data_IF_557353591104
#
_entry.id   IF_557353591104
#
_cell.length_a   1.000
_cell.length_b   1.000
_cell.length_c   1.000
_cell.angle_alpha   90.00
_cell.angle_beta   90.00
_cell.angle_gamma   90.00
#
_symmetry.space_group_name_H-M   'P 1'
#
loop_
_entity.id
_entity.type
_entity.pdbx_description
1 polymer ?
#
# COMPACT_ATOMS: atom_id res chain seq x y z
N UNK A 1 -32.82 17.55 -20.67
CA UNK A 1 -31.92 16.48 -20.99
C UNK A 1 -32.30 15.42 -20.17
N UNK A 2 -32.33 14.19 -20.33
CA UNK A 2 -32.28 12.88 -19.54
C UNK A 2 -31.60 12.37 -19.15
N UNK A 3 -31.38 12.27 -17.79
CA UNK A 3 -29.94 11.77 -17.02
C UNK A 3 -30.23 10.14 -16.98
N UNK A 4 -29.71 9.58 -17.71
CA UNK A 4 -30.17 8.07 -17.62
C UNK A 4 -29.78 7.16 -16.46
N UNK A 5 -30.81 6.84 -16.24
CA UNK A 5 -30.59 6.04 -14.51
C UNK A 5 -30.00 4.98 -14.22
N UNK A 6 -29.57 4.27 -15.82
CA UNK A 6 -28.60 2.82 -15.68
C UNK A 6 -27.51 3.19 -15.84
N UNK A 7 -27.27 4.07 -16.36
CA UNK A 7 -25.51 4.63 -16.11
C UNK A 7 -25.48 5.03 -14.62
N UNK A 8 -26.39 5.99 -13.97
CA UNK A 8 -26.10 6.17 -12.52
C UNK A 8 -26.29 4.93 -11.34
N UNK A 9 -26.92 3.84 -11.68
CA UNK A 9 -26.49 2.84 -11.14
C UNK A 9 -25.36 2.35 -11.84
N UNK A 10 -24.67 2.01 -12.66
CA UNK A 10 -23.65 1.32 -12.81
C UNK A 10 -22.45 2.35 -12.50
N UNK A 11 -21.62 3.72 -12.14
CA UNK A 11 -21.72 4.25 -11.57
C UNK A 11 -21.54 4.04 -10.17
N UNK A 12 -22.43 3.74 -9.62
CA UNK A 12 -22.80 3.66 -8.36
C UNK A 12 -22.48 2.50 -7.72
N UNK A 13 -22.57 1.30 -8.44
CA UNK A 13 -22.10 0.05 -8.43
C UNK A 13 -20.26 -0.03 -8.30
N UNK A 14 -20.10 0.49 -9.27
CA UNK A 14 -18.53 0.71 -9.42
C UNK A 14 -18.06 1.82 -8.45
N UNK A 15 -18.51 2.68 -8.04
CA UNK A 15 -18.07 3.04 -6.83
C UNK A 15 -17.60 2.36 -5.82
N UNK A 16 -18.81 1.50 -4.95
CA UNK A 16 -19.35 0.53 -4.28
C UNK A 16 -18.25 -0.42 -3.78
N UNK A 17 -17.98 -1.29 -5.17
CA UNK A 17 -16.92 -1.93 -5.39
C UNK A 17 -15.40 -1.75 -4.90
N UNK A 18 -15.26 -0.50 -5.67
CA UNK A 18 -14.10 0.12 -5.08
C UNK A 18 -13.96 0.70 -3.78
N UNK A 19 -14.86 1.25 -3.24
CA UNK A 19 -14.77 1.47 -1.70
C UNK A 19 -14.92 0.69 -1.13
N UNK A 20 -15.08 -0.77 -1.30
CA UNK A 20 -14.49 -2.00 -0.24
C UNK A 20 -13.43 -2.91 -0.38
N UNK A 21 -12.94 -2.12 -1.61
CA UNK A 21 -11.12 -2.56 -2.16
C UNK A 21 -10.33 -2.38 -0.90
N UNK A 22 -9.98 -1.04 -0.31
CA UNK A 22 -9.37 -0.71 0.76
C UNK A 22 -9.05 -1.19 2.14
N UNK A 23 -10.08 -1.83 2.54
CA UNK A 23 -11.18 -2.70 3.65
C UNK A 23 -10.42 -3.71 3.50
N UNK A 24 -10.86 -4.87 2.62
CA UNK A 24 -9.87 -6.16 1.95
C UNK A 24 -8.49 -5.87 1.76
N UNK A 25 -7.91 -4.91 1.58
CA UNK A 25 -6.57 -4.79 1.20
C UNK A 25 -5.85 -4.81 3.28
N UNK A 26 -6.58 -3.89 3.81
CA UNK A 26 -6.25 -3.77 4.71
C UNK A 26 -6.23 -4.78 5.69
N UNK A 27 -6.93 -5.79 5.68
CA UNK A 27 -7.29 -7.36 6.15
C UNK A 27 -6.59 -8.69 5.63
N UNK A 28 -5.95 -8.77 4.20
CA UNK A 28 -5.08 -8.91 3.93
C UNK A 28 -3.42 -8.33 4.64
N UNK A 29 -3.20 -7.41 4.76
CA UNK A 29 -2.30 -6.66 5.70
C UNK A 29 -1.83 -6.99 7.06
N UNK A 30 -3.18 -7.64 7.77
CA UNK A 30 -3.19 -7.97 9.10
C UNK A 30 -2.90 -9.38 9.14
N UNK A 31 -3.44 -9.85 8.13
CA UNK A 31 -3.42 -11.49 8.52
C UNK A 31 -1.86 -11.66 8.10
N UNK A 32 -1.17 -11.19 6.98
CA UNK A 32 0.16 -11.47 7.08
C UNK A 32 1.24 -10.57 7.99
N UNK A 33 0.61 -10.04 9.21
CA UNK A 33 1.47 -9.14 10.03
C UNK A 33 1.39 -10.22 10.87
N UNK A 34 0.12 -10.74 11.38
CA UNK A 34 0.20 -12.19 12.25
C UNK A 34 0.71 -13.26 12.20
N UNK A 35 0.88 -13.76 10.33
CA UNK A 35 1.59 -14.45 10.50
C UNK A 35 3.36 -14.50 10.53
N UNK A 36 3.39 -13.47 10.30
CA UNK A 36 4.93 -12.94 10.93
C UNK A 36 5.16 -12.72 11.99
N UNK A 37 4.22 -12.48 12.47
CA UNK A 37 4.57 -12.27 14.04
C UNK A 37 4.82 -13.87 14.73
N UNK A 38 3.65 -14.58 13.87
CA UNK A 38 3.79 -16.22 14.56
C UNK A 38 5.00 -17.04 13.72
N UNK A 39 5.54 -16.19 12.72
CA UNK A 39 6.59 -17.23 12.35
C UNK A 39 8.01 -16.25 12.72
N UNK A 40 8.41 -15.07 13.29
CA UNK A 40 8.90 -14.72 13.47
C UNK A 40 9.33 -14.69 15.59
N UNK A 41 10.16 -14.49 15.92
CA UNK A 41 10.27 -13.67 17.62
C UNK A 41 10.41 -12.36 18.07
N UNK A 42 9.93 -11.69 16.61
CA UNK A 42 9.42 -10.05 16.35
C UNK A 42 8.50 -9.85 17.85
N UNK A 43 8.41 -8.62 18.39
CA UNK A 43 7.38 -8.02 18.71
C UNK A 43 6.36 -6.99 17.39
N UNK A 44 5.19 -6.75 17.48
CA UNK A 44 4.38 -6.36 16.71
C UNK A 44 4.77 -4.75 16.69
N UNK A 45 5.75 -4.23 18.01
CA UNK A 45 6.44 -2.85 17.78
C UNK A 45 7.47 -2.89 16.68
N UNK A 46 8.06 -3.94 16.60
CA UNK A 46 9.61 -4.46 15.88
C UNK A 46 9.30 -4.88 14.56
N UNK A 47 8.04 -4.89 14.09
CA UNK A 47 8.19 -4.92 12.96
C UNK A 47 7.65 -4.43 11.78
N UNK A 48 8.30 -3.87 10.29
CA UNK A 48 8.00 -2.75 9.20
C UNK A 48 7.68 -3.28 8.39
N UNK A 49 6.37 -2.49 8.16
CA UNK A 49 5.50 -2.82 6.87
C UNK A 49 6.05 -1.81 5.85
N UNK A 50 6.44 -2.34 4.60
CA UNK A 50 6.31 -0.78 3.53
C UNK A 50 5.48 -1.30 2.58
N UNK A 51 4.72 0.17 2.51
CA UNK A 51 3.60 0.42 1.58
C UNK A 51 4.45 0.83 0.12
N UNK A 52 4.54 0.19 -1.02
CA UNK A 52 4.96 0.52 -2.67
C UNK A 52 3.59 1.20 -2.93
N UNK A 53 4.31 2.82 -3.31
CA UNK A 53 2.98 3.29 -4.08
C UNK A 53 1.78 4.12 -3.06
N UNK A 54 1.50 5.82 -3.72
CA UNK A 54 0.76 6.49 -2.37
C UNK A 54 0.21 7.13 -4.23
N UNK A 55 0.46 7.42 -5.20
CA UNK A 55 -0.73 7.79 -5.97
C UNK A 55 -1.55 7.60 -6.39
N UNK A 56 -2.64 7.85 -6.61
CA UNK A 56 -3.71 7.55 -7.37
C UNK A 56 -3.86 7.06 -8.65
N UNK A 57 -2.20 6.62 -9.49
CA UNK A 57 -2.05 5.85 -10.85
C UNK A 57 -0.64 5.80 -10.92
N UNK A 58 -0.14 4.79 -11.53
CA UNK A 58 1.25 4.75 -11.99
C UNK A 58 1.97 5.81 -12.59
N UNK A 59 2.91 6.11 -12.25
CA UNK A 59 4.13 7.11 -13.01
C UNK A 59 4.11 8.16 -12.86
N UNK A 60 2.95 8.99 -11.56
CA UNK A 60 2.57 10.19 -11.47
C UNK A 60 3.05 10.41 -9.86
N UNK A 61 2.44 12.32 -9.64
CA UNK A 61 2.80 12.38 -8.10
C UNK A 61 1.38 12.60 -7.94
N UNK A 62 0.22 12.48 -8.19
CA UNK A 62 -0.97 13.03 -7.94
C UNK A 62 -1.42 12.29 -7.13
N UNK A 63 -1.53 12.51 -5.50
CA UNK A 63 -2.13 11.68 -3.82
C UNK A 63 -3.52 12.30 -4.33
N UNK A 64 -3.97 13.30 -4.71
CA UNK A 64 -5.35 13.73 -4.33
C UNK A 64 -6.13 12.50 -4.49
N UNK A 65 -7.13 11.97 -3.82
CA UNK A 65 -8.29 11.14 -3.60
C UNK A 65 -7.25 9.87 -3.82
N UNK A 66 -6.19 9.92 -3.20
CA UNK A 66 -5.65 8.20 -3.57
C UNK A 66 -6.24 7.43 -2.43
N UNK A 67 -6.79 5.93 -3.05
CA UNK A 67 -6.91 4.94 -2.17
C UNK A 67 -5.65 4.39 -0.79
N UNK A 68 -4.60 4.28 -2.19
CA UNK A 68 -3.64 4.02 -1.73
C UNK A 68 -2.89 4.33 -0.46
N UNK A 69 -2.49 5.88 -0.69
CA UNK A 69 -2.75 6.72 0.50
C UNK A 69 -3.91 6.60 1.85
N UNK A 70 -5.35 6.86 1.48
CA UNK A 70 -5.84 6.18 2.77
C UNK A 70 -5.61 5.06 3.33
N UNK A 71 -5.29 3.41 2.61
CA UNK A 71 -4.77 2.34 2.96
C UNK A 71 -3.48 2.70 3.76
N UNK A 72 -2.22 3.09 3.51
CA UNK A 72 -1.32 3.53 3.82
C UNK A 72 -1.51 4.11 5.60
N UNK A 73 -2.51 5.12 5.44
CA UNK A 73 -2.64 5.72 6.42
C UNK A 73 -3.20 5.33 7.57
N UNK A 74 -4.07 4.32 6.77
CA UNK A 74 -4.79 3.61 7.87
C UNK A 74 -4.15 2.35 8.37
N UNK A 75 -2.82 1.88 7.85
CA UNK A 75 -2.21 0.34 8.13
C UNK A 75 -0.40 1.32 9.05
N UNK A 76 -0.31 2.27 9.02
CA UNK A 76 0.11 3.28 10.26
C UNK A 76 -0.24 3.79 11.44
N UNK A 77 -1.75 4.00 11.26
CA UNK A 77 -2.81 3.96 12.41
C UNK A 77 -2.71 2.99 13.21
N UNK A 78 -3.13 1.63 12.91
CA UNK A 78 -3.38 0.57 13.52
C UNK A 78 -1.90 -0.36 13.90
N UNK A 79 -0.67 0.27 13.30
CA UNK A 79 0.51 -0.67 13.44
C UNK A 79 1.06 -0.05 14.17
N UNK A 80 1.56 -1.25 15.44
CA UNK A 80 2.48 -0.54 16.44
C UNK A 80 3.52 -0.03 15.90
N UNK A 81 4.39 -0.58 14.68
CA UNK A 81 5.80 -0.69 14.41
C UNK A 81 5.82 0.91 13.68
N UNK A 82 7.15 0.07 12.73
CA UNK A 82 7.26 1.02 11.61
C UNK A 82 6.57 0.83 10.36
N UNK A 83 5.73 1.88 9.55
CA UNK A 83 5.25 1.84 8.49
C UNK A 83 5.96 2.54 7.93
N UNK A 84 6.81 2.13 6.83
CA UNK A 84 7.33 2.71 5.60
C UNK A 84 6.48 3.37 4.11
N UNK A 85 6.48 3.48 3.65
CA UNK A 85 5.91 4.11 2.41
C UNK A 85 7.04 4.28 1.08
N UNK A 86 6.93 3.99 0.14
CA UNK A 86 7.62 4.29 -0.81
C UNK A 86 7.07 4.49 -2.20
N UNK A 87 7.44 6.38 -2.73
CA UNK A 87 7.10 6.53 -3.96
C UNK A 87 7.75 7.42 -4.57
N UNK A 88 8.29 6.78 -5.99
CA UNK A 88 8.68 7.63 -6.43
C UNK A 88 8.93 8.57 -7.28
N UNK A 89 7.75 9.05 -7.09
CA UNK A 89 7.41 10.59 -7.68
C UNK A 89 7.09 11.31 -6.87
N UNK A 90 7.01 11.32 -5.93
CA UNK A 90 7.47 12.57 -4.71
C UNK A 90 8.56 12.38 -3.27
N UNK A 91 9.12 13.65 -3.50
CA UNK A 91 10.36 13.86 -2.46
C UNK A 91 9.77 14.30 -1.09
N UNK A 92 8.48 14.66 -0.95
CA UNK A 92 8.05 14.86 0.32
C UNK A 92 6.48 14.17 1.05
N UNK A 93 6.69 13.82 1.71
CA UNK A 93 5.41 13.30 2.58
C UNK A 93 4.42 14.28 2.27
N UNK A 94 3.21 13.64 2.01
CA UNK A 94 1.97 14.53 1.61
C UNK A 94 1.81 14.82 3.39
N UNK A 95 1.30 15.86 4.11
CA UNK A 95 0.52 16.39 5.77
C UNK A 95 -0.18 15.25 6.12
N UNK A 96 -0.79 14.46 5.33
CA UNK A 96 -1.96 12.98 6.33
C UNK A 96 -0.62 12.14 6.56
N UNK A 97 0.17 11.96 6.00
CA UNK A 97 1.06 10.80 6.34
C UNK A 97 2.06 11.66 7.08
N UNK A 98 2.51 12.30 7.42
CA UNK A 98 3.41 13.51 8.68
C UNK A 98 3.32 12.72 10.04
N UNK A 99 4.38 12.74 10.56
CA UNK A 99 4.43 11.54 11.75
C UNK A 99 3.74 10.48 11.52
N UNK A 100 3.07 10.10 10.66
CA UNK A 100 2.52 8.48 10.86
C UNK A 100 3.33 7.17 9.74
N UNK A 101 3.72 7.62 9.13
CA UNK A 101 4.75 6.98 8.65
C UNK A 101 6.33 7.74 8.00
N UNK A 102 7.23 6.81 7.32
CA UNK A 102 8.33 7.03 7.22
C UNK A 102 8.51 6.89 5.30
N UNK A 103 9.08 8.14 5.14
CA UNK A 103 9.46 7.88 3.06
C UNK A 103 10.78 7.57 3.16
N UNK A 104 10.66 6.25 2.40
CA UNK A 104 11.81 5.51 1.61
C UNK A 104 12.32 5.28 0.76
N UNK A 105 13.45 5.11 0.81
CA UNK A 105 13.93 4.58 -0.53
C UNK A 105 13.79 2.80 -1.39
N UNK A 106 13.19 2.61 -2.23
CA UNK A 106 12.78 1.57 -2.71
C UNK A 106 14.15 0.62 -2.11
N UNK A 107 15.33 0.35 -2.25
CA UNK A 107 16.30 -0.41 -2.14
C UNK A 107 16.20 -0.81 0.14
N UNK A 108 15.84 0.68 0.16
CA UNK A 108 15.78 0.91 1.85
C UNK A 108 14.86 -0.08 2.63
N UNK A 109 13.44 0.49 1.58
CA UNK A 109 12.06 -0.66 2.15
C UNK A 109 12.45 -2.11 1.74
N UNK A 110 12.87 -2.20 0.53
CA UNK A 110 12.89 -3.89 0.29
C UNK A 110 14.56 -4.89 1.36
N UNK A 111 15.02 -3.90 2.16
CA UNK A 111 16.24 -4.36 2.78
C UNK A 111 15.42 -4.49 4.34
N UNK A 112 14.76 -3.68 4.56
CA UNK A 112 14.40 -3.69 5.83
C UNK A 112 12.66 -4.29 6.64
N UNK A 113 11.68 -4.41 5.75
CA UNK A 113 10.79 -4.27 5.66
C UNK A 113 10.60 -6.06 5.95
N UNK A 114 9.77 -6.20 6.84
CA UNK A 114 8.96 -7.43 6.82
C UNK A 114 8.03 -7.95 6.02
N UNK A 115 7.21 -6.96 5.96
CA UNK A 115 5.58 -7.28 4.87
C UNK A 115 5.82 -6.34 3.71
N UNK A 116 5.41 -6.65 2.63
CA UNK A 116 5.83 -5.81 1.84
C UNK A 116 4.40 -5.74 1.15
N UNK A 117 3.63 -4.50 0.53
CA UNK A 117 2.36 -3.83 0.16
C UNK A 117 2.43 -3.62 -1.08
N UNK A 118 2.01 -4.01 -2.35
CA UNK A 118 2.09 -3.29 -3.31
C UNK A 118 0.41 -2.50 -3.71
N UNK A 119 0.61 -1.87 -3.86
CA UNK A 119 -0.51 -0.64 -3.47
C UNK A 119 -0.64 -0.11 -5.41
N UNK A 120 0.43 0.37 -5.90
CA UNK A 120 0.60 1.01 -7.00
C UNK A 120 1.44 0.32 -7.94
N UNK A 121 1.39 0.05 -9.35
CA UNK A 121 2.19 -0.12 -9.95
C UNK A 121 3.26 0.22 -10.87
N UNK A 122 3.95 1.15 -10.13
CA UNK A 122 5.02 2.27 -10.52
C UNK A 122 6.31 1.37 -11.61
N UNK A 123 6.65 1.63 -12.48
CA UNK A 123 7.90 0.97 -13.35
C UNK A 123 8.71 0.98 -12.60
N UNK A 124 9.29 1.79 -11.30
CA UNK A 124 10.52 1.52 -10.69
C UNK A 124 10.25 -0.01 -10.26
N UNK A 125 9.11 -0.22 -9.64
CA UNK A 125 9.02 -1.19 -8.69
C UNK A 125 9.06 -2.38 -9.35
N UNK A 126 8.49 -2.39 -11.12
CA UNK A 126 8.13 -3.43 -11.96
C UNK A 126 9.68 -3.86 -12.30
N UNK A 127 10.46 -2.74 -12.25
CA UNK A 127 11.78 -3.04 -12.67
C UNK A 127 12.48 -3.66 -11.68
N UNK A 128 11.99 -3.84 -10.55
CA UNK A 128 12.85 -4.62 -9.04
C UNK A 128 12.74 -6.38 -9.84
N UNK A 129 13.98 -6.69 -9.74
CA UNK A 129 14.05 -7.97 -9.85
C UNK A 129 13.57 -9.25 -8.84
N UNK A 130 12.61 -10.51 -9.59
CA UNK A 130 12.65 -11.28 -8.34
C UNK A 130 13.58 -11.50 -7.22
N UNK A 131 14.87 -11.67 -7.71
CA UNK A 131 16.07 -11.70 -6.75
C UNK A 131 15.66 -11.43 -5.32
N UNK A 132 15.66 -9.87 -5.62
CA UNK A 132 15.54 -8.58 -4.67
C UNK A 132 14.20 -8.69 -3.96
N UNK A 133 13.13 -9.45 -4.02
CA UNK A 133 12.23 -9.44 -2.89
C UNK A 133 12.51 -10.63 -2.59
N UNK A 134 12.84 -10.85 -1.38
CA UNK A 134 13.33 -11.30 -0.31
C UNK A 134 12.37 -11.95 1.18
N UNK A 135 11.42 -10.94 1.12
CA UNK A 135 10.35 -11.20 2.19
C UNK A 135 9.11 -12.27 1.52
N UNK A 136 9.06 -13.36 2.93
CA UNK A 136 7.96 -14.17 3.00
C UNK A 136 6.60 -13.65 3.09
N UNK A 137 6.12 -12.23 3.78
CA UNK A 137 5.01 -11.65 3.60
C UNK A 137 4.80 -10.76 2.95
N UNK A 138 4.34 -10.82 1.75
CA UNK A 138 3.62 -9.98 0.53
C UNK A 138 1.85 -9.74 0.30
N UNK A 139 1.44 -8.79 0.81
CA UNK A 139 0.51 -8.41 -0.23
C UNK A 139 0.59 -7.62 -1.48
N UNK A 140 0.38 -8.21 -2.82
CA UNK A 140 0.22 -7.88 -3.98
C UNK A 140 -0.89 -7.81 -4.07
N UNK A 141 -1.63 -6.26 -4.51
CA UNK A 141 -3.06 -6.10 -5.06
C UNK A 141 -2.76 -5.75 -6.56
N UNK A 142 -1.20 -5.87 -7.35
CA UNK A 142 -1.00 -5.84 -8.53
C UNK A 142 -0.65 -6.80 -9.42
N UNK A 143 -0.17 -7.81 -8.88
CA UNK A 143 0.41 -8.81 -9.18
C UNK A 143 1.79 -8.59 -10.31
N UNK A 144 3.07 -7.64 -9.57
CA UNK A 144 4.44 -7.34 -9.81
C UNK A 144 5.47 -8.02 -9.32
N UNK A 145 4.92 -8.66 -8.01
CA UNK A 145 6.24 -9.39 -7.21
C UNK A 145 5.82 -10.95 -7.14
N UNK A 146 4.15 -11.67 -7.77
CA UNK A 146 4.13 -12.70 -8.02
C UNK A 146 4.48 -13.78 -8.91
#
# INVERSE_FOLDING_TARGET
>A
MAQNPQQARLIRTAREVNDHKPEWVIEQVKAQVADCLNATNKRASELTIACFGLAFKPNIDDLRESPAMEIAAQIARWHSGTTQVVEPNIHALPKKLDGLCTLAPLEAALASADVLVMLVDHNQFKAVSGDSVTQAFIVDTKGVWR
#
